data_IF_509683830303
#
_entry.id   IF_509683830303
#
_cell.length_a   1.000
_cell.length_b   1.000
_cell.length_c   1.000
_cell.angle_alpha   90.00
_cell.angle_beta   90.00
_cell.angle_gamma   90.00
#
_symmetry.space_group_name_H-M   'P 1'
#
loop_
_entity.id
_entity.type
_entity.pdbx_description
1 polymer ?
#
# COMPACT_ATOMS: atom_id res chain seq x y z
N UNK A 1 1.60 -12.63 17.22
CA UNK A 1 2.57 -11.65 16.23
C UNK A 1 2.66 -9.74 16.50
N UNK A 2 3.77 -9.07 16.27
CA UNK A 2 3.85 -8.47 17.00
C UNK A 2 2.88 -7.39 15.79
N UNK A 3 2.34 -6.25 16.08
CA UNK A 3 1.66 -5.04 15.23
C UNK A 3 1.56 -3.84 16.29
N UNK A 4 1.49 -2.85 15.48
CA UNK A 4 0.98 -1.54 16.26
C UNK A 4 0.15 -0.66 15.30
N UNK A 5 -1.38 -0.12 15.85
CA UNK A 5 -1.39 1.01 14.88
C UNK A 5 -1.21 2.83 15.61
N UNK A 6 -0.91 3.46 14.97
CA UNK A 6 -0.36 4.79 15.02
C UNK A 6 -1.76 5.42 14.56
N UNK A 7 -2.24 6.28 15.63
CA UNK A 7 -3.21 7.74 14.99
C UNK A 7 -2.58 8.86 14.94
N UNK A 8 -2.03 9.40 13.33
CA UNK A 8 -1.44 10.09 13.49
C UNK A 8 -1.81 10.92 11.61
N UNK A 9 -0.96 12.22 11.60
CA UNK A 9 -0.77 12.29 9.93
C UNK A 9 0.34 11.50 9.40
N UNK A 10 0.48 10.22 8.72
CA UNK A 10 1.29 9.54 7.71
C UNK A 10 2.24 10.67 7.09
N UNK A 11 1.74 11.86 6.63
CA UNK A 11 3.02 12.03 6.09
C UNK A 11 4.14 13.47 7.01
N UNK A 12 3.02 13.36 8.39
CA UNK A 12 4.06 14.28 9.08
C UNK A 12 4.98 13.23 9.78
N UNK A 13 4.41 11.45 9.82
CA UNK A 13 5.57 10.67 10.52
C UNK A 13 6.54 10.12 9.44
N UNK A 14 6.03 10.05 8.60
CA UNK A 14 6.88 9.96 7.39
C UNK A 14 8.13 10.76 6.76
N UNK A 15 7.76 11.96 6.88
CA UNK A 15 8.61 13.11 7.10
C UNK A 15 9.85 12.99 8.38
N UNK A 16 9.66 12.29 9.80
CA UNK A 16 10.56 12.32 10.57
C UNK A 16 11.37 10.85 10.80
N UNK A 17 10.75 10.16 10.06
CA UNK A 17 11.86 9.05 9.82
C UNK A 17 13.11 9.14 9.04
N UNK A 18 14.16 8.64 9.04
CA UNK A 18 15.51 8.54 8.43
C UNK A 18 15.24 7.90 6.81
N UNK A 19 16.04 8.46 6.12
CA UNK A 19 15.88 7.91 4.33
C UNK A 19 16.25 6.53 4.96
N UNK A 20 15.52 5.87 3.57
CA UNK A 20 16.10 4.21 3.49
C UNK A 20 16.06 3.64 5.47
N UNK A 21 15.31 3.59 6.12
CA UNK A 21 15.13 3.08 7.22
C UNK A 21 13.87 2.15 7.67
N UNK A 22 12.87 2.15 6.53
CA UNK A 22 11.72 1.41 6.83
C UNK A 22 12.02 0.31 5.68
N UNK A 23 11.73 -0.93 6.41
CA UNK A 23 12.10 -2.30 5.62
C UNK A 23 11.48 -2.34 3.95
N UNK A 24 9.60 -2.32 4.56
CA UNK A 24 8.94 -2.13 3.55
C UNK A 24 7.65 -1.70 3.77
N UNK A 25 7.19 -1.25 2.33
CA UNK A 25 5.66 -0.47 2.29
C UNK A 25 4.83 -1.04 1.39
N UNK A 26 3.73 -1.32 2.47
CA UNK A 26 2.77 -1.74 1.54
C UNK A 26 1.21 -0.73 1.21
N UNK A 27 0.77 -0.53 0.57
CA UNK A 27 -0.44 0.32 0.51
C UNK A 27 -1.09 0.75 -0.72
N UNK A 28 -2.22 1.30 -0.45
CA UNK A 28 -2.83 2.05 -1.35
C UNK A 28 -3.03 3.78 -0.95
N UNK A 29 -2.69 4.62 -1.72
CA UNK A 29 -2.64 6.01 -1.56
C UNK A 29 -4.48 6.52 -1.11
N UNK A 30 -5.05 7.01 -0.36
CA UNK A 30 -6.22 7.96 -0.02
C UNK A 30 -6.96 8.94 -1.53
N UNK A 31 -7.86 8.14 -1.60
CA UNK A 31 -8.48 9.29 -2.76
C UNK A 31 -8.77 10.36 -2.57
N UNK A 32 -9.35 11.05 -3.49
CA UNK A 32 -9.78 12.96 -3.05
C UNK A 32 -10.84 13.07 -2.34
N UNK A 33 -11.77 11.95 -2.28
CA UNK A 33 -12.92 11.73 -1.51
C UNK A 33 -12.94 11.75 -0.02
N UNK A 34 -11.85 10.56 0.45
CA UNK A 34 -10.46 9.97 1.70
C UNK A 34 -10.69 11.92 2.33
N UNK A 35 -10.03 12.45 1.40
CA UNK A 35 -8.95 13.83 2.25
C UNK A 35 -10.00 14.64 2.92
N UNK A 36 -11.23 14.65 2.86
CA UNK A 36 -12.51 15.42 3.72
C UNK A 36 -13.10 16.12 2.28
N UNK A 37 -13.78 16.94 2.91
CA UNK A 37 -15.20 18.14 2.05
C UNK A 37 -14.17 19.18 1.66
N UNK A 38 -14.41 19.36 0.48
CA UNK A 38 -13.61 20.77 -0.09
C UNK A 38 -12.20 20.39 -0.74
N UNK A 39 -11.88 19.44 -0.75
CA UNK A 39 -10.67 19.20 -1.35
C UNK A 39 -10.46 19.76 -2.66
N UNK A 40 -9.63 20.13 -3.22
CA UNK A 40 -9.23 20.55 -4.73
C UNK A 40 -8.65 19.45 -5.11
N UNK A 41 -8.66 19.54 -6.83
CA UNK A 41 -8.06 17.89 -7.61
C UNK A 41 -6.53 18.54 -7.32
N UNK A 42 -6.33 19.60 -7.13
CA UNK A 42 -4.55 20.07 -7.53
C UNK A 42 -3.95 19.84 -6.15
N UNK A 43 -4.60 20.16 -4.54
CA UNK A 43 -4.54 20.21 -3.51
C UNK A 43 -4.13 18.25 -3.52
N UNK A 44 -4.87 17.15 -3.84
CA UNK A 44 -5.55 15.85 -4.41
C UNK A 44 -3.77 15.51 -5.06
N UNK A 45 -3.74 16.00 -5.90
CA UNK A 45 -2.16 15.91 -6.68
C UNK A 45 -1.86 15.55 -5.89
N UNK A 46 -1.06 16.87 -5.08
CA UNK A 46 0.06 17.54 -4.32
C UNK A 46 0.36 16.38 -2.84
N UNK A 47 -1.35 15.89 -2.65
CA UNK A 47 -0.85 15.25 -1.79
C UNK A 47 -0.74 13.81 -2.02
N UNK A 48 -0.67 13.32 -3.04
CA UNK A 48 -0.87 12.06 -3.87
C UNK A 48 0.60 11.93 -3.91
N UNK A 49 1.12 13.09 -5.05
CA UNK A 49 2.73 12.77 -4.85
C UNK A 49 3.57 12.82 -3.81
N UNK A 50 3.21 13.78 -2.82
CA UNK A 50 3.91 14.20 -2.24
C UNK A 50 4.03 12.80 -1.04
N UNK A 51 3.32 12.37 -0.71
CA UNK A 51 2.20 11.38 -0.47
C UNK A 51 3.86 9.47 -1.13
N UNK A 52 3.49 9.57 -1.98
CA UNK A 52 4.22 8.44 -2.95
C UNK A 52 5.78 8.66 -2.67
N UNK A 53 6.67 9.90 -3.15
CA UNK A 53 7.82 10.44 -3.61
C UNK A 53 8.14 10.13 -1.39
N UNK A 54 7.75 10.90 -0.34
CA UNK A 54 7.82 10.23 1.59
C UNK A 54 8.29 8.61 1.38
N UNK A 55 7.71 7.62 0.71
CA UNK A 55 7.09 6.52 1.00
C UNK A 55 8.19 5.91 0.49
N UNK A 56 9.25 6.45 -1.07
CA UNK A 56 9.99 6.31 -2.02
C UNK A 56 11.02 6.44 -1.20
N UNK A 57 11.43 7.40 -0.65
CA UNK A 57 12.99 8.50 -0.22
C UNK A 57 13.08 7.25 1.34
N UNK A 58 11.80 6.57 1.69
CA UNK A 58 11.99 6.28 3.45
C UNK A 58 12.20 4.62 3.70
N UNK A 59 11.95 3.79 2.21
CA UNK A 59 11.84 2.48 2.24
C UNK A 59 13.51 2.30 1.85
N UNK A 60 14.37 1.56 2.23
CA UNK A 60 15.06 0.59 2.43
C UNK A 60 15.62 0.35 0.81
N UNK A 61 16.59 0.39 0.43
CA UNK A 61 16.83 -0.02 -1.37
C UNK A 61 16.83 -0.75 -1.32
N UNK A 62 16.48 -2.35 -0.67
CA UNK A 62 16.53 -3.53 -0.56
C UNK A 62 14.76 -4.13 -0.27
N UNK A 63 14.37 -2.96 0.25
CA UNK A 63 12.69 -3.02 0.57
C UNK A 63 12.08 -2.55 -0.50
N UNK A 64 10.92 -2.53 -0.42
CA UNK A 64 10.00 -3.21 -1.07
C UNK A 64 8.80 -2.08 -1.04
N UNK A 65 8.22 -1.32 -2.34
CA UNK A 65 7.29 -0.14 -1.98
C UNK A 65 6.16 -0.72 -3.12
N UNK A 66 5.23 -1.33 -2.40
CA UNK A 66 3.78 -2.21 -3.30
C UNK A 66 2.37 -1.11 -2.78
N UNK A 67 1.88 -0.81 -4.38
CA UNK A 67 0.84 0.10 -4.42
C UNK A 67 -0.31 -0.66 -4.51
N UNK A 68 -1.44 -0.66 -4.12
CA UNK A 68 -2.82 -1.62 -4.78
C UNK A 68 -3.98 0.07 -4.82
N UNK A 69 -3.84 0.20 -5.84
CA UNK A 69 -4.08 1.94 -6.24
C UNK A 69 -5.45 1.41 -8.03
N UNK A 70 -6.26 2.22 -7.30
CA UNK A 70 -7.51 2.49 -8.45
C UNK A 70 -7.15 4.15 -9.03
N UNK A 71 -7.18 3.70 -10.36
CA UNK A 71 -7.00 5.43 -11.41
C UNK A 71 -8.73 5.93 -10.82
N UNK A 72 -8.57 7.57 -11.29
CA UNK A 72 -10.17 7.96 -10.84
C UNK A 72 -10.34 8.79 -12.57
N UNK A 73 -11.62 8.70 -12.57
CA UNK A 73 -11.66 9.55 -13.55
C UNK A 73 -12.10 11.29 -12.63
N UNK A 74 -11.79 12.53 -13.38
CA UNK A 74 -12.06 13.45 -13.11
C UNK A 74 -12.53 14.45 -14.22
N UNK A 75 -13.46 14.84 -14.69
CA UNK A 75 -13.75 16.28 -15.57
C UNK A 75 -13.60 15.52 -17.24
N UNK A 76 -13.82 14.14 -17.00
CA UNK A 76 -13.90 13.08 -18.63
C UNK A 76 -12.53 12.57 -18.39
N UNK A 77 -11.73 12.77 -17.52
CA UNK A 77 -10.39 12.62 -18.13
C UNK A 77 -9.98 11.26 -17.03
N UNK A 78 -8.70 10.07 -17.70
CA UNK A 78 -8.51 9.29 -16.35
C UNK A 78 -7.35 9.87 -16.04
N UNK A 79 -7.19 9.89 -14.82
CA UNK A 79 -6.19 9.97 -13.93
C UNK A 79 -4.99 8.63 -13.80
N UNK A 80 -4.26 8.63 -14.37
CA UNK A 80 -3.37 7.41 -14.23
C UNK A 80 -2.47 7.52 -13.06
N UNK A 81 -2.79 6.85 -12.18
CA UNK A 81 -2.16 6.93 -10.94
C UNK A 81 -0.74 6.23 -11.11
N UNK A 82 -1.15 4.56 -12.16
CA UNK A 82 0.29 4.07 -12.12
C UNK A 82 1.27 4.87 -12.34
N UNK A 83 0.86 5.46 -13.72
CA UNK A 83 1.97 6.28 -14.08
C UNK A 83 2.58 7.27 -13.73
N UNK A 84 1.72 8.32 -12.36
CA UNK A 84 2.37 8.90 -11.80
C UNK A 84 2.98 8.21 -10.71
N UNK A 85 2.88 7.15 -10.26
CA UNK A 85 3.60 6.28 -8.77
C UNK A 85 4.84 6.22 -9.99
N UNK A 86 4.99 5.10 -10.81
CA UNK A 86 6.14 5.11 -11.92
C UNK A 86 7.16 5.96 -12.22
N UNK A 87 6.18 7.28 -12.22
CA UNK A 87 7.22 8.76 -12.67
C UNK A 87 7.91 9.29 -11.57
N UNK A 88 7.39 9.24 -10.32
CA UNK A 88 7.87 9.83 -9.16
C UNK A 88 8.94 8.94 -8.65
N UNK A 89 8.59 7.16 -8.71
CA UNK A 89 9.62 6.00 -8.73
C UNK A 89 11.13 6.18 -9.26
N UNK A 90 11.17 6.79 -10.55
CA UNK A 90 11.94 6.69 -11.20
C UNK A 90 12.88 7.82 -11.00
N UNK A 91 11.82 9.12 -10.71
CA UNK A 91 13.08 10.26 -10.29
C UNK A 91 13.64 10.25 -8.73
N UNK A 92 13.22 8.76 -7.63
CA UNK A 92 13.48 8.60 -6.47
C UNK A 92 14.92 7.27 -6.80
N UNK A 93 14.73 7.24 -8.09
CA UNK A 93 15.84 5.95 -8.07
C UNK A 93 15.70 4.68 -8.57
N UNK A 94 14.31 4.65 -8.00
CA UNK A 94 13.56 3.12 -7.90
C UNK A 94 13.13 2.39 -9.48
N UNK A 95 13.08 1.31 -9.59
CA UNK A 95 12.64 0.69 -10.41
C UNK A 95 11.14 -0.09 -10.44
N UNK A 96 10.46 0.03 -11.33
CA UNK A 96 9.04 -0.69 -11.48
C UNK A 96 9.24 -2.45 -11.70
N UNK A 97 9.78 -3.35 -10.45
CA UNK A 97 9.85 -4.62 -10.35
C UNK A 97 8.51 -5.19 -10.93
N UNK A 98 7.19 -5.08 -11.36
CA UNK A 98 6.25 -5.86 -11.45
C UNK A 98 4.99 -4.68 -11.53
N UNK A 99 4.29 -4.73 -13.09
CA UNK A 99 2.69 -4.30 -12.44
C UNK A 99 1.88 -5.18 -12.61
N UNK A 100 0.96 -5.75 -12.23
CA UNK A 100 -0.28 -6.49 -11.88
C UNK A 100 -1.66 -5.79 -12.14
N UNK A 101 -2.49 -6.70 -12.70
CA UNK A 101 -4.16 -6.21 -12.07
C UNK A 101 -5.14 -6.32 -11.17
N UNK A 102 -5.81 -6.26 -10.70
CA UNK A 102 -6.54 -6.98 -9.63
C UNK A 102 -8.02 -6.14 -10.19
N UNK A 103 -8.86 -6.98 -10.52
CA UNK A 103 -10.20 -6.96 -11.20
C UNK A 103 -11.13 -6.68 -9.97
N UNK A 104 -11.57 -5.32 -9.88
CA UNK A 104 -12.79 -4.61 -8.77
C UNK A 104 -14.11 -5.05 -9.69
N UNK A 105 -14.42 -6.10 -10.91
CA UNK A 105 -15.72 -6.25 -11.24
C UNK A 105 -15.31 -6.90 -12.12
N UNK A 106 -16.27 -8.05 -12.36
CA UNK A 106 -15.90 -9.32 -13.50
C UNK A 106 -15.64 -8.62 -14.61
N UNK A 107 -14.44 -9.27 -15.22
CA UNK A 107 -14.35 -8.87 -16.44
C UNK A 107 -15.60 -8.68 -17.53
N UNK A 108 -15.66 -7.61 -18.15
CA UNK A 108 -17.15 -6.85 -19.09
C UNK A 108 -18.11 -5.99 -18.41
N UNK A 109 -17.82 -6.21 -17.01
CA UNK A 109 -18.70 -5.41 -16.48
C UNK A 109 -17.89 -4.05 -16.55
N UNK A 110 -18.99 -2.98 -16.68
CA UNK A 110 -18.74 -1.29 -16.75
C UNK A 110 -19.25 -0.55 -15.38
N UNK A 111 -18.22 0.29 -14.91
CA UNK A 111 -18.22 1.59 -13.96
C UNK A 111 -17.74 3.08 -14.69
N UNK A 112 -19.07 4.01 -14.43
CA UNK A 112 -18.98 5.00 -14.67
C UNK A 112 -18.01 6.05 -13.81
N UNK A 113 -17.80 5.84 -12.83
CA UNK A 113 -16.63 6.38 -12.32
C UNK A 113 -15.85 6.27 -12.02
N UNK A 114 -15.12 4.52 -11.71
CA UNK A 114 -13.81 4.49 -11.71
C UNK A 114 -13.59 3.29 -12.96
N UNK A 115 -12.12 2.91 -13.10
CA UNK A 115 -12.24 1.86 -13.66
C UNK A 115 -12.36 0.61 -12.99
N UNK A 116 -12.81 -0.95 -13.62
CA UNK A 116 -13.13 -2.13 -12.79
C UNK A 116 -11.94 -3.05 -12.48
N UNK A 117 -10.78 -2.19 -12.33
CA UNK A 117 -9.53 -2.75 -11.93
C UNK A 117 -8.81 -2.09 -11.06
N UNK A 118 -8.25 -2.40 -10.15
CA UNK A 118 -6.51 -1.64 -9.60
C UNK A 118 -5.46 -2.46 -9.87
N UNK A 119 -4.57 -1.07 -10.34
CA UNK A 119 -3.05 -1.38 -10.24
C UNK A 119 -2.66 -1.89 -8.93
N UNK A 120 -1.59 -3.16 -9.37
CA UNK A 120 -1.04 -3.46 -7.79
C UNK A 120 0.51 -3.66 -8.42
N UNK A 121 1.26 -2.59 -8.35
CA UNK A 121 2.45 -2.45 -8.78
C UNK A 121 3.72 -2.76 -7.13
N UNK A 122 5.17 -2.90 -7.95
CA UNK A 122 6.10 -3.17 -7.05
C UNK A 122 7.16 -1.92 -7.38
N UNK A 123 8.04 -1.82 -6.83
CA UNK A 123 8.75 -0.86 -7.02
C UNK A 123 10.42 -1.12 -5.53
N UNK A 124 11.71 -0.77 -6.05
CA UNK A 124 12.58 -1.14 -5.58
C UNK A 124 13.63 -0.89 -6.10
N UNK A 125 14.30 -0.28 -5.61
CA UNK A 125 16.29 -0.25 -5.67
C UNK A 125 16.80 -0.73 -5.94
N UNK A 126 17.32 -1.82 -5.17
CA UNK A 126 18.18 -3.17 -5.32
C UNK A 126 17.33 -4.35 -5.26
N UNK A 127 16.32 -4.54 -4.98
CA UNK A 127 15.20 -5.64 -4.50
C UNK A 127 15.39 -6.75 -6.02
N UNK A 128 15.01 -8.20 -5.66
CA UNK A 128 14.65 -8.98 -6.86
C UNK A 128 13.84 -8.73 -6.98
N UNK A 129 12.85 -9.47 -8.16
CA UNK A 129 11.79 -9.80 -8.72
C UNK A 129 11.06 -10.77 -8.16
N UNK A 130 11.64 -11.73 -7.59
CA UNK A 130 11.29 -12.93 -6.70
C UNK A 130 10.83 -14.02 -7.98
N UNK A 131 9.67 -14.89 -7.19
CA UNK A 131 8.94 -16.12 -8.14
C UNK A 131 8.20 -15.75 -8.68
N UNK A 132 7.88 -15.90 -9.96
CA UNK A 132 6.55 -15.64 -11.29
C UNK A 132 5.33 -16.09 -10.20
N UNK A 133 4.16 -15.08 -10.27
CA UNK A 133 2.96 -15.18 -9.91
C UNK A 133 2.14 -14.40 -10.55
N UNK A 134 0.72 -14.61 -10.41
CA UNK A 134 -0.81 -14.56 -11.49
C UNK A 134 -0.13 -12.73 -12.03
N UNK A 135 0.03 -12.59 -12.90
CA UNK A 135 -0.29 -10.91 -13.74
C UNK A 135 -1.41 -10.07 -13.54
N UNK A 136 -2.46 -11.25 -13.37
CA UNK A 136 -4.49 -10.37 -13.06
C UNK A 136 -4.71 -11.36 -12.08
N UNK A 137 -5.36 -10.78 -11.57
CA UNK A 137 -5.94 -11.55 -10.32
C UNK A 137 -7.45 -11.13 -10.36
N UNK A 138 -8.66 -12.36 -10.04
CA UNK A 138 -10.20 -12.54 -9.55
C UNK A 138 -10.61 -11.08 -9.18
N UNK A 139 -11.66 -10.91 -9.04
CA UNK A 139 -12.22 -10.15 -8.47
C UNK A 139 -12.21 -11.19 -6.45
N UNK A 140 -11.31 -10.14 -5.79
CA UNK A 140 -11.34 -10.68 -4.13
C UNK A 140 -12.11 -10.02 -3.45
N UNK A 141 -12.77 -10.50 -2.32
CA UNK A 141 -13.14 -10.15 -1.77
C UNK A 141 -12.72 -9.34 -0.67
N UNK A 142 -14.08 -8.40 0.01
CA UNK A 142 -13.19 -7.43 0.84
C UNK A 142 -13.93 -7.74 2.33
N UNK A 143 -12.93 -7.27 2.96
CA UNK A 143 -13.17 -7.48 4.43
C UNK A 143 -14.71 -6.18 5.07
N UNK A 144 -14.61 -4.86 4.15
CA UNK A 144 -15.56 -3.67 4.80
C UNK A 144 -15.86 -3.28 3.32
N UNK A 145 -16.17 -2.35 3.43
CA UNK A 145 -16.99 -1.61 2.30
C UNK A 145 -15.70 -0.15 1.64
N UNK A 146 -15.75 -0.55 0.19
CA UNK A 146 -13.73 0.28 -0.40
C UNK A 146 -12.57 -0.34 0.26
N UNK A 147 -12.70 -1.57 0.79
CA UNK A 147 -11.61 -2.40 0.87
C UNK A 147 -10.34 -2.23 -0.01
N UNK A 148 -9.52 -2.68 0.28
CA UNK A 148 -8.13 -3.17 -0.43
C UNK A 148 -8.84 -4.66 -0.81
N UNK A 149 -8.78 -5.28 -2.31
CA UNK A 149 -8.96 -6.89 -2.32
C UNK A 149 -8.32 -7.30 -1.96
N UNK A 150 -9.03 -8.12 -1.01
CA UNK A 150 -7.95 -9.34 -0.18
C UNK A 150 -6.89 -10.11 -0.17
N UNK A 151 -7.36 -11.06 -1.29
CA UNK A 151 -6.48 -11.53 -2.79
C UNK A 151 -5.05 -10.78 -3.28
N UNK A 152 -5.47 -9.22 -3.13
CA UNK A 152 -3.89 -8.69 -3.51
C UNK A 152 -3.40 -8.19 -2.24
N UNK A 153 -3.83 -8.42 -1.08
CA UNK A 153 -3.23 -7.94 0.31
C UNK A 153 -2.77 -9.50 0.31
N UNK A 154 -3.09 -10.34 -0.11
CA UNK A 154 -2.60 -11.91 0.58
C UNK A 154 -1.48 -12.25 -0.52
N UNK A 155 -1.27 -11.49 -1.53
CA UNK A 155 -0.37 -11.64 -2.57
C UNK A 155 0.85 -10.88 -2.78
N UNK A 156 0.72 -10.02 -2.03
CA UNK A 156 1.67 -8.84 -1.60
C UNK A 156 2.45 -9.47 -0.10
N UNK A 157 1.74 -9.80 0.74
CA UNK A 157 2.03 -10.37 1.83
C UNK A 157 3.11 -11.95 2.00
N UNK A 158 2.55 -12.73 0.76
CA UNK A 158 2.75 -14.27 0.65
C UNK A 158 3.97 -13.05 -0.07
N UNK A 159 4.36 -12.10 -1.00
CA UNK A 159 5.79 -11.81 -1.71
C UNK A 159 6.86 -11.43 -0.77
N UNK A 160 6.24 -10.27 0.16
CA UNK A 160 7.16 -9.59 1.31
C UNK A 160 8.04 -10.78 1.83
N UNK A 161 7.02 -11.87 2.61
CA UNK A 161 7.54 -12.89 3.36
C UNK A 161 8.55 -13.99 2.55
N UNK A 162 7.93 -14.30 1.21
CA UNK A 162 9.47 -14.69 0.69
C UNK A 162 10.32 -13.96 0.42
N UNK A 163 10.55 -12.57 0.10
CA UNK A 163 11.73 -11.70 0.14
C UNK A 163 12.63 -11.91 1.91
N UNK A 164 11.66 -11.34 2.40
CA UNK A 164 12.39 -11.07 4.07
C UNK A 164 13.28 -12.39 4.44
N UNK A 165 12.74 -13.56 3.96
CA UNK A 165 13.48 -14.94 4.11
C UNK A 165 14.92 -15.21 3.15
N UNK A 166 15.08 -14.08 2.72
CA UNK A 166 16.29 -14.24 1.48
C UNK A 166 17.31 -12.64 1.99
N UNK A 167 16.52 -11.60 2.49
CA UNK A 167 17.15 -10.72 3.06
C UNK A 167 18.12 -11.37 4.34
N UNK A 168 19.33 -10.34 4.29
CA UNK A 168 20.33 -10.80 5.76
C UNK A 168 19.49 -9.67 6.47
N UNK A 169 19.11 -10.58 8.13
CA UNK A 169 18.86 -9.22 9.63
C UNK A 169 20.14 -8.83 9.65
N UNK A 170 19.49 -7.08 9.51
CA UNK A 170 20.76 -6.13 10.02
C UNK A 170 20.62 -6.04 11.15
N UNK A 171 21.20 -5.73 12.21
CA UNK A 171 20.29 -5.46 13.59
C UNK A 171 20.17 -4.00 14.07
N UNK A 172 20.30 -2.87 13.04
CA UNK A 172 20.01 -1.77 13.52
C UNK A 172 18.74 -1.46 12.25
N UNK A 173 17.37 -2.31 12.56
CA UNK A 173 16.14 -1.83 11.87
C UNK A 173 15.34 -1.93 12.63
N UNK A 174 14.29 -1.04 11.46
CA UNK A 174 12.71 -0.55 12.13
C UNK A 174 12.39 -2.20 12.84
N UNK A 175 11.34 -1.61 13.89
CA UNK A 175 11.05 -2.62 14.59
C UNK A 175 10.03 -3.80 13.33
N UNK A 176 8.89 -2.99 12.57
CA UNK A 176 8.37 -4.10 11.96
C UNK A 176 8.55 -4.46 10.68
N UNK A 177 8.10 -5.39 9.96
CA UNK A 177 8.84 -5.68 8.86
C UNK A 177 8.10 -4.92 7.08
N UNK A 178 6.66 -4.76 8.21
CA UNK A 178 5.73 -3.60 6.92
C UNK A 178 5.48 -2.51 7.58
N UNK A 179 5.14 -1.73 6.77
CA UNK A 179 4.36 -0.73 7.10
C UNK A 179 3.44 -0.23 5.97
N UNK A 180 2.25 0.38 6.38
CA UNK A 180 0.72 0.58 5.90
C UNK A 180 0.68 1.90 6.15
N UNK A 181 0.98 3.14 5.58
CA UNK A 181 0.96 4.64 6.03
C UNK A 181 -0.85 5.30 5.79
N UNK A 182 -1.15 4.56 5.21
CA UNK A 182 -2.61 4.26 5.12
C UNK A 182 -3.73 3.26 5.33
N UNK A 183 -3.56 2.75 6.24
CA UNK A 183 -4.19 1.60 7.09
C UNK A 183 -5.61 1.37 6.86
N UNK A 184 -6.14 2.60 7.03
CA UNK A 184 -7.90 2.57 7.12
C UNK A 184 -8.24 1.40 8.10
N UNK A 185 -9.25 0.51 7.27
CA UNK A 185 -9.77 -0.92 8.64
C UNK A 185 -8.59 -1.89 8.71
N UNK A 186 -7.53 -1.39 8.34
CA UNK A 186 -6.60 -2.45 8.20
C UNK A 186 -6.32 -4.27 7.13
N UNK A 187 -7.32 -4.08 6.28
CA UNK A 187 -7.03 -5.29 5.32
C UNK A 187 -5.63 -5.80 4.82
N UNK A 188 -5.02 -4.86 4.79
CA UNK A 188 -3.22 -5.14 4.53
C UNK A 188 -2.91 -5.70 5.97
N UNK A 189 -2.74 -5.35 7.06
CA UNK A 189 -2.36 -5.74 8.09
C UNK A 189 -2.81 -7.10 8.36
N UNK A 190 -4.52 -7.14 8.42
CA UNK A 190 -4.41 -9.07 8.02
C UNK A 190 -4.30 -9.77 7.46
N UNK A 191 -3.28 -9.54 6.59
CA UNK A 191 -2.69 -10.09 5.80
C UNK A 191 -1.30 -10.46 5.56
N UNK A 192 -0.95 -9.67 6.13
CA UNK A 192 0.58 -9.26 6.59
C UNK A 192 0.83 -10.26 8.08
N UNK A 193 -0.42 -10.20 9.37
CA UNK A 193 -0.16 -10.83 10.32
C UNK A 193 -0.30 -12.19 10.15
N UNK A 194 -1.25 -12.81 8.84
CA UNK A 194 -1.58 -14.28 8.20
C UNK A 194 -0.13 -14.85 8.17
N UNK A 195 0.58 -14.22 7.56
CA UNK A 195 1.70 -14.99 6.72
C UNK A 195 3.24 -14.46 7.86
N UNK A 196 2.58 -13.99 9.24
CA UNK A 196 3.70 -14.26 10.06
C UNK A 196 4.92 -12.97 10.27
N UNK A 197 3.92 -11.93 9.68
CA UNK A 197 5.06 -10.33 9.06
C UNK A 197 4.63 -9.80 10.10
N UNK A 198 5.70 -8.85 10.99
CA UNK A 198 5.47 -7.64 11.82
C UNK A 198 4.97 -6.97 11.38
N UNK A 199 3.60 -6.00 11.75
CA UNK A 199 3.04 -5.08 10.98
C UNK A 199 3.18 -3.94 11.91
N UNK A 200 3.24 -2.30 10.82
CA UNK A 200 3.22 -0.95 11.66
C UNK A 200 2.29 -0.26 10.83
N UNK A 201 0.81 0.14 11.23
CA UNK A 201 -0.36 1.11 10.41
C UNK A 201 -0.22 2.45 11.32
N UNK A 202 -0.27 3.01 10.34
CA UNK A 202 -0.59 4.41 10.40
C UNK A 202 -2.19 4.83 10.08
N UNK A 203 -3.22 6.01 10.24
CA UNK A 203 -4.06 6.62 10.14
C UNK A 203 -3.97 7.73 10.70
N UNK A 204 -5.17 8.79 9.99
CA UNK A 204 -5.41 10.13 10.55
C UNK A 204 -6.53 10.13 11.47
N UNK A 205 -7.61 9.06 11.32
CA UNK A 205 -8.83 9.03 11.46
C UNK A 205 -8.72 8.14 12.63
N UNK A 206 -9.12 8.68 13.73
CA UNK A 206 -9.33 7.79 15.44
C UNK A 206 -10.08 6.20 14.81
N UNK A 207 -11.40 7.27 14.24
CA UNK A 207 -11.96 5.54 14.15
C UNK A 207 -12.08 4.44 12.95
N UNK A 208 -10.86 4.79 11.96
CA UNK A 208 -10.54 4.06 11.28
C UNK A 208 -9.16 3.44 12.11
N UNK A 209 -7.98 3.88 13.00
CA UNK A 209 -7.24 3.52 13.97
C UNK A 209 -7.78 2.41 14.60
N UNK A 210 -9.44 2.86 15.60
CA UNK A 210 -10.32 1.35 16.29
C UNK A 210 -10.15 0.59 15.62
N UNK A 211 -11.24 0.63 14.72
CA UNK A 211 -11.56 -0.40 13.76
C UNK A 211 -9.93 -1.28 13.29
N UNK A 212 -8.82 -0.78 12.85
CA UNK A 212 -8.10 -1.68 12.48
C UNK A 212 -7.26 -2.46 14.01
N UNK A 213 -7.07 -1.51 14.59
CA UNK A 213 -6.40 -2.52 15.79
C UNK A 213 -7.56 -3.73 16.44
N UNK A 214 -9.03 -3.53 16.05
CA UNK A 214 -9.90 -4.54 16.66
C UNK A 214 -9.86 -5.73 15.64
N UNK A 215 -9.80 -5.28 14.45
CA UNK A 215 -9.83 -6.30 13.47
C UNK A 215 -8.20 -7.15 13.80
N UNK A 216 -7.38 -6.51 13.66
CA UNK A 216 -6.01 -7.23 13.93
C UNK A 216 -5.90 -7.92 14.93
N UNK A 217 -6.38 -7.40 16.34
CA UNK A 217 -6.17 -8.34 17.49
C UNK A 217 -6.81 -9.38 17.36
N UNK A 218 -8.24 -9.55 16.74
CA UNK A 218 -9.05 -10.62 16.31
C UNK A 218 -8.37 -12.14 15.35
N UNK A 219 -7.64 -11.13 14.65
CA UNK A 219 -6.35 -12.12 13.89
C UNK A 219 -5.34 -13.10 14.62
N UNK A 220 -4.76 -11.41 15.74
CA UNK A 220 -3.32 -12.32 16.70
C UNK A 220 -3.84 -13.14 17.54
N UNK A 221 -4.76 -13.46 17.46
CA UNK A 221 -5.09 -14.35 18.73
C UNK A 221 -5.77 -15.65 17.95
N UNK A 222 -6.07 -15.81 16.49
CA UNK A 222 -6.36 -17.48 16.07
C UNK A 222 -5.02 -18.07 15.48
#
# INVERSE_FOLDING_TARGET
MAFQILCQDSLVWLKSQPSHSIPNCVTGIPDMNELGKGTTFDEYLKFFKQSAQCIFQKVKEDGYCIFIQTDRKYEGQLIDKSYLLTDIAYKCGLKLMWHKIVCQRDVGKKDLFRPTYSHFLCYTIRGTPGEAFADVFPVGSKLYDNATPYNAAQAAAEFISKQIKKQKKDSNTFKYDVIDPFVGQGTIGVAMISKELSFFGIDIDKTQCRLSEELLKGVSQM
#
